data_IF_594000634469
#
_entry.id   IF_594000634469
#
_cell.length_a   1.000
_cell.length_b   1.000
_cell.length_c   1.000
_cell.angle_alpha   90.00
_cell.angle_beta   90.00
_cell.angle_gamma   90.00
#
_symmetry.space_group_name_H-M   'P 1'
#
loop_
_entity.id
_entity.type
_entity.pdbx_description
1 polymer ?
#
# COMPACT_ATOMS: atom_id res chain seq x y z
N UNK A 1 -30.51 8.51 -4.17
CA UNK A 1 -30.44 6.72 -4.10
C UNK A 1 -29.69 6.27 -4.99
N UNK A 2 -29.82 5.61 -6.24
CA UNK A 2 -28.51 5.59 -7.15
C UNK A 2 -27.75 6.21 -7.27
N UNK A 3 -27.37 7.31 -7.57
CA UNK A 3 -26.26 8.90 -7.14
C UNK A 3 -25.50 8.74 -6.43
N UNK A 4 -26.17 8.16 -5.27
CA UNK A 4 -25.44 8.07 -4.16
C UNK A 4 -24.42 6.64 -3.97
N UNK A 5 -25.09 5.69 -4.27
CA UNK A 5 -24.16 4.32 -4.36
C UNK A 5 -23.43 4.36 -4.83
N UNK A 6 -23.31 5.25 -6.61
CA UNK A 6 -22.46 4.79 -7.74
C UNK A 6 -21.38 6.09 -7.12
N UNK A 7 -21.88 6.96 -6.74
CA UNK A 7 -21.11 8.28 -5.94
C UNK A 7 -19.78 7.67 -5.24
N UNK A 8 -20.28 6.53 -4.25
CA UNK A 8 -19.42 5.59 -3.06
C UNK A 8 -18.64 4.99 -4.37
N UNK A 9 -18.91 3.86 -5.37
CA UNK A 9 -18.41 2.91 -6.04
C UNK A 9 -17.15 3.45 -6.97
N UNK A 10 -17.28 4.93 -7.48
CA UNK A 10 -16.76 5.35 -8.07
C UNK A 10 -15.02 5.99 -7.52
N UNK A 11 -15.55 6.36 -6.21
CA UNK A 11 -14.78 7.20 -5.17
C UNK A 11 -13.37 5.85 -5.06
N UNK A 12 -14.65 4.65 -4.25
CA UNK A 12 -13.59 3.33 -3.90
C UNK A 12 -13.06 3.06 -5.20
N UNK A 13 -13.58 3.20 -6.69
CA UNK A 13 -12.43 2.89 -7.92
C UNK A 13 -11.49 3.62 -7.88
N UNK A 14 -11.44 5.38 -7.13
CA UNK A 14 -10.87 5.96 -8.02
C UNK A 14 -9.53 5.73 -6.47
N UNK A 15 -9.39 5.36 -5.17
CA UNK A 15 -8.72 5.01 -4.45
C UNK A 15 -7.96 4.15 -4.81
N UNK A 16 -8.56 2.80 -5.78
CA UNK A 16 -7.67 1.74 -5.89
C UNK A 16 -7.15 1.41 -7.29
N UNK A 17 -7.49 3.09 -8.07
CA UNK A 17 -6.90 3.25 -9.14
C UNK A 17 -5.44 3.98 -9.37
N UNK A 18 -5.41 5.08 -7.96
CA UNK A 18 -4.47 5.29 -7.37
C UNK A 18 -3.78 4.66 -6.57
N UNK A 19 -3.97 3.52 -6.49
CA UNK A 19 -3.26 2.79 -5.45
C UNK A 19 -2.28 1.74 -6.67
N UNK A 20 -2.64 1.54 -7.61
CA UNK A 20 -2.49 1.01 -8.87
C UNK A 20 -1.57 1.78 -9.67
N UNK A 21 -1.27 2.79 -9.53
CA UNK A 21 -0.40 3.90 -10.42
C UNK A 21 0.65 3.72 -9.71
N UNK A 22 0.45 4.00 -8.21
CA UNK A 22 1.91 4.10 -6.85
C UNK A 22 2.17 2.59 -7.01
N UNK A 23 1.69 1.54 -7.56
CA UNK A 23 2.33 -0.01 -7.38
C UNK A 23 2.94 0.00 -8.91
N UNK A 24 2.22 0.23 -10.08
CA UNK A 24 2.96 -0.25 -11.10
C UNK A 24 4.20 0.73 -11.26
N UNK A 25 4.10 1.87 -11.21
CA UNK A 25 5.59 3.05 -10.80
C UNK A 25 6.62 2.81 -10.27
N UNK A 26 6.23 2.04 -9.00
CA UNK A 26 7.16 1.14 -8.18
C UNK A 26 7.76 -0.07 -8.87
N UNK A 27 7.48 -0.89 -9.41
CA UNK A 27 7.76 -2.01 -10.44
C UNK A 27 8.33 -1.23 -11.20
N UNK A 28 7.94 -0.91 -11.87
CA UNK A 28 8.67 0.09 -13.47
C UNK A 28 10.06 1.16 -12.79
N UNK A 29 10.15 1.68 -11.94
CA UNK A 29 11.25 2.04 -11.00
C UNK A 29 12.11 0.92 -10.51
N UNK A 30 11.48 -0.40 -9.66
CA UNK A 30 12.77 -1.29 -9.55
C UNK A 30 13.15 -1.89 -10.35
N UNK A 31 12.84 -2.29 -11.85
CA UNK A 31 13.19 -2.80 -12.95
C UNK A 31 13.65 -2.23 -13.99
N UNK A 32 14.07 -0.53 -13.87
CA UNK A 32 14.56 0.49 -14.91
C UNK A 32 16.08 0.10 -15.59
N UNK A 33 16.81 -1.05 -14.68
CA UNK A 33 18.11 -1.18 -15.31
C UNK A 33 17.74 -2.70 -15.97
N UNK A 34 16.68 -3.73 -15.94
CA UNK A 34 16.14 -5.03 -16.65
C UNK A 34 16.12 -4.38 -18.27
N UNK A 35 15.97 -5.66 -18.66
CA UNK A 35 15.65 -5.73 -20.37
C UNK A 35 14.29 -5.50 -21.14
N UNK A 36 13.35 -5.31 -19.50
CA UNK A 36 11.60 -5.02 -19.36
C UNK A 36 11.74 -3.61 -19.24
N UNK A 37 12.54 -2.74 -18.86
CA UNK A 37 12.03 -1.39 -18.52
C UNK A 37 11.28 -0.44 -19.62
N UNK A 38 11.26 -0.34 -20.45
CA UNK A 38 10.55 0.21 -21.35
C UNK A 38 9.07 -0.35 -21.41
N UNK A 39 8.69 -1.91 -21.18
CA UNK A 39 7.51 -2.29 -21.04
C UNK A 39 6.94 -2.41 -19.92
N UNK A 40 7.36 -2.40 -18.82
CA UNK A 40 7.36 -1.99 -17.38
C UNK A 40 7.12 -0.44 -16.98
N UNK A 41 7.33 0.76 -17.72
CA UNK A 41 7.31 2.18 -17.94
C UNK A 41 5.77 1.90 -18.97
N UNK A 42 5.84 2.01 -20.03
CA UNK A 42 4.95 1.81 -20.68
C UNK A 42 3.37 1.52 -19.69
N UNK A 43 3.27 0.27 -19.19
CA UNK A 43 2.34 -0.57 -18.42
C UNK A 43 2.01 0.53 -16.98
N UNK A 44 2.80 1.30 -16.30
CA UNK A 44 2.89 1.96 -15.62
C UNK A 44 1.71 3.41 -15.85
N UNK A 45 2.26 3.85 -17.13
CA UNK A 45 1.99 5.05 -18.14
C UNK A 45 0.15 4.94 -18.12
N UNK A 46 0.16 3.28 -18.96
CA UNK A 46 -1.22 3.07 -19.43
C UNK A 46 -2.33 3.23 -17.91
N UNK A 47 -2.24 2.40 -16.76
CA UNK A 47 -2.61 2.56 -15.47
C UNK A 47 -2.90 4.17 -15.00
N UNK A 48 -1.81 4.50 -15.64
CA UNK A 48 -2.28 6.36 -14.64
C UNK A 48 -3.01 6.81 -16.09
N UNK A 49 -3.17 6.48 -17.06
CA UNK A 49 -3.84 7.07 -18.09
C UNK A 49 -5.70 6.19 -18.02
N UNK A 50 -5.34 5.71 -17.56
CA UNK A 50 -6.68 4.51 -16.97
C UNK A 50 -7.32 5.76 -16.01
N UNK A 51 -6.82 6.02 -14.95
CA UNK A 51 -7.14 6.40 -13.73
C UNK A 51 -7.34 7.94 -14.21
N UNK A 52 -6.55 8.82 -15.20
CA UNK A 52 -7.08 9.75 -15.61
C UNK A 52 -8.60 9.63 -16.21
N UNK A 53 -8.85 8.81 -17.15
CA UNK A 53 -10.21 8.58 -17.86
C UNK A 53 -11.47 8.68 -16.86
N UNK A 54 -10.66 7.84 -16.20
CA UNK A 54 -11.98 7.42 -14.65
C UNK A 54 -12.01 9.07 -14.06
N UNK A 55 -11.44 9.64 -14.00
CA UNK A 55 -11.73 11.05 -13.43
C UNK A 55 -12.45 11.71 -14.50
N UNK A 56 -12.38 11.94 -15.50
CA UNK A 56 -12.83 11.88 -16.52
C UNK A 56 -14.56 11.76 -16.98
N UNK A 57 -14.87 10.58 -16.56
CA UNK A 57 -15.95 9.89 -16.45
C UNK A 57 -16.82 10.68 -15.41
N UNK A 58 -15.66 10.84 -13.71
CA UNK A 58 -16.52 10.77 -12.63
C UNK A 58 -17.10 12.12 -13.26
N UNK A 59 -16.16 13.48 -13.78
CA UNK A 59 -16.65 14.51 -13.78
C UNK A 59 -17.84 14.77 -14.74
N UNK A 60 -18.04 14.10 -15.99
CA UNK A 60 -19.22 14.11 -16.85
C UNK A 60 -20.23 13.59 -16.42
N UNK A 61 -19.87 12.70 -14.78
CA UNK A 61 -21.60 12.31 -14.64
C UNK A 61 -21.56 13.26 -13.31
N UNK A 62 -20.63 13.99 -12.96
CA UNK A 62 -21.24 15.02 -11.29
C UNK A 62 -20.74 14.40 -10.60
N UNK A 63 -20.05 13.37 -10.25
CA UNK A 63 -19.77 12.56 -8.90
C UNK A 63 -18.30 13.39 -8.36
N UNK A 64 -17.91 13.98 -7.37
CA UNK A 64 -16.88 14.68 -7.39
C UNK A 64 -16.31 13.21 -6.76
N UNK A 65 -15.20 13.54 -7.06
CA UNK A 65 -13.36 12.87 -6.80
C UNK A 65 -13.24 13.78 -5.14
N UNK A 66 -13.81 12.31 -4.46
CA UNK A 66 -13.16 12.52 -3.06
C UNK A 66 -12.69 12.17 -2.23
N UNK A 67 -11.29 12.73 -2.15
CA UNK A 67 -10.61 12.51 -0.96
C UNK A 67 -10.95 11.42 -0.07
N UNK A 68 -11.53 10.48 -0.13
CA UNK A 68 -12.31 9.57 1.00
C UNK A 68 -11.19 8.95 1.67
N UNK A 69 -11.26 9.50 3.00
CA UNK A 69 -9.70 8.60 3.86
C UNK A 69 -9.04 7.14 3.82
N UNK A 70 -8.27 7.26 2.66
CA UNK A 70 -7.83 6.58 2.73
C UNK A 70 -7.06 5.56 3.72
N UNK A 71 -7.59 5.05 4.50
CA UNK A 71 -7.12 4.44 5.82
C UNK A 71 -7.79 3.27 6.39
N UNK A 72 -9.18 3.38 6.06
CA UNK A 72 -9.92 2.13 6.00
C UNK A 72 -9.83 0.83 5.54
N UNK A 73 -9.23 0.53 4.75
CA UNK A 73 -8.93 -0.85 3.63
C UNK A 73 -7.63 -0.93 3.70
N UNK A 74 -7.18 -0.58 4.87
CA UNK A 74 -5.71 -1.43 4.95
C UNK A 74 -6.48 -2.63 5.87
N UNK A 75 -6.69 -3.77 5.28
CA UNK A 75 -7.32 -4.70 6.38
C UNK A 75 -6.17 -5.28 6.82
N UNK A 76 -6.76 -5.62 7.85
CA UNK A 76 -5.53 -5.90 9.25
C UNK A 76 -4.72 -6.74 9.11
N UNK A 77 -3.34 -6.94 8.97
CA UNK A 77 -2.76 -8.13 9.61
C UNK A 77 -3.47 -7.96 10.72
N UNK A 78 -3.95 -9.78 10.82
CA UNK A 78 -3.62 -10.24 12.53
C UNK A 78 -2.49 -11.06 12.14
N UNK A 79 -1.36 -10.71 12.76
CA UNK A 79 0.02 -11.28 12.88
C UNK A 79 -0.40 -11.62 14.65
N UNK A 80 -1.52 -12.58 15.01
CA UNK A 80 -0.54 -13.26 16.51
C UNK A 80 0.86 -13.87 16.50
N UNK A 81 1.32 -13.05 17.28
CA UNK A 81 2.52 -13.65 17.58
C UNK A 81 2.84 -14.15 19.34
N UNK A 82 2.37 -15.16 19.16
CA UNK A 82 2.43 -15.87 20.69
C UNK A 82 3.31 -15.47 21.90
N UNK A 83 2.80 -15.65 22.94
CA UNK A 83 2.90 -16.28 24.48
C UNK A 83 3.95 -17.10 24.18
N UNK A 84 5.25 -16.03 24.55
CA UNK A 84 6.62 -16.83 24.82
C UNK A 84 7.33 -16.21 25.89
N UNK A 85 7.06 -15.97 26.99
CA UNK A 85 7.66 -16.11 28.18
C UNK A 85 9.31 -16.13 27.85
N UNK A 86 10.01 -14.36 28.31
CA UNK A 86 11.37 -14.58 28.66
C UNK A 86 11.33 -14.28 30.39
N UNK A 87 11.40 -14.74 31.08
CA UNK A 87 12.15 -14.17 32.44
C UNK A 87 12.94 -13.97 32.26
N UNK A 88 13.70 -12.72 32.72
CA UNK A 88 15.28 -13.01 33.21
C UNK A 88 15.66 -14.03 34.17
N UNK A 89 16.76 -14.75 33.60
CA UNK A 89 17.49 -15.70 34.60
C UNK A 89 18.74 -14.95 35.14
N UNK A 90 18.91 -14.64 36.02
CA UNK A 90 20.32 -13.51 36.59
C UNK A 90 21.48 -14.27 36.25
N UNK A 91 22.35 -13.50 35.77
CA UNK A 91 23.40 -14.17 35.50
C UNK A 91 24.73 -14.17 36.84
N UNK A 92 24.97 -15.58 36.96
CA UNK A 92 26.13 -16.07 37.79
C UNK A 92 26.97 -15.67 37.58
N UNK A 93 27.67 -14.39 38.35
CA UNK A 93 28.40 -13.55 38.84
C UNK A 93 29.55 -14.59 39.47
N UNK A 94 30.51 -15.03 37.82
CA UNK A 94 32.39 -15.70 38.13
C UNK A 94 33.15 -14.99 37.60
N UNK A 95 33.94 -14.69 38.60
CA UNK A 95 35.29 -13.66 38.55
C UNK A 95 35.70 -13.12 39.84
N UNK A 96 36.52 -13.36 40.47
CA UNK A 96 37.38 -13.96 40.57
C UNK A 96 38.57 -14.59 41.52
N UNK A 97 39.21 -15.36 42.11
CA UNK A 97 40.54 -15.27 43.36
C UNK A 97 41.32 -14.70 42.64
N UNK A 98 42.02 -13.19 43.21
CA UNK A 98 43.22 -12.83 43.27
C UNK A 98 43.53 -13.16 44.78
N UNK A 99 44.36 -13.82 44.51
CA UNK A 99 45.78 -14.72 45.43
C UNK A 99 46.73 -14.06 45.08
N UNK A 100 47.10 -13.12 46.51
CA UNK A 100 48.04 -12.77 47.06
C UNK A 100 48.72 -13.99 47.98
#
# INVERSE_FOLDING_TARGET
MYRDKLGIYLNDHLAGATFGVGLAQRIAHQHRHSARSADLQRIADEIAQDRQTLLEVMDALGVPARRYKGLRWLGGRKAGASEAERRPVPALRTEHVDRA
#
